data_IF_877257845055
#
_entry.id   IF_877257845055
#
_cell.length_a   1.000
_cell.length_b   1.000
_cell.length_c   1.000
_cell.angle_alpha   90.00
_cell.angle_beta   90.00
_cell.angle_gamma   90.00
#
_symmetry.space_group_name_H-M   'P 1'
#
loop_
_entity.id
_entity.type
_entity.pdbx_description
1 polymer ?
#
# COMPACT_ATOMS: atom_id res chain seq x y z
N UNK A 1 -34.68 63.16 5.13
CA UNK A 1 -34.10 62.93 5.95
C UNK A 1 -34.16 61.37 5.33
N UNK A 2 -33.22 61.09 4.71
CA UNK A 2 -32.85 59.49 4.59
C UNK A 2 -31.64 58.44 5.05
N UNK A 3 -31.98 57.86 6.23
CA UNK A 3 -30.41 56.82 6.79
C UNK A 3 -30.12 56.17 5.87
N UNK A 4 -28.66 56.48 6.20
CA UNK A 4 -28.17 55.11 5.14
C UNK A 4 -28.59 53.52 5.56
N UNK A 5 -28.53 52.83 5.27
CA UNK A 5 -28.50 51.11 5.60
C UNK A 5 -27.21 50.83 5.90
N UNK A 6 -26.72 50.53 6.84
CA UNK A 6 -25.25 50.11 7.32
C UNK A 6 -25.50 48.77 6.94
N UNK A 7 -24.51 48.02 6.18
CA UNK A 7 -24.64 46.68 5.53
C UNK A 7 -23.47 45.83 6.24
N UNK A 8 -24.40 45.04 7.13
CA UNK A 8 -23.69 44.31 8.28
C UNK A 8 -23.26 42.90 7.69
N UNK A 9 -21.94 42.82 7.39
CA UNK A 9 -21.31 41.57 6.71
C UNK A 9 -20.97 40.65 7.85
N UNK A 10 -21.73 40.08 8.55
CA UNK A 10 -21.74 38.65 8.92
C UNK A 10 -20.80 37.78 8.42
N UNK A 11 -19.06 37.99 8.86
CA UNK A 11 -18.19 37.34 8.80
C UNK A 11 -18.63 36.05 9.65
N UNK A 12 -19.17 35.00 9.05
CA UNK A 12 -19.72 33.82 9.79
C UNK A 12 -17.89 33.10 9.85
N UNK A 13 -17.64 33.40 11.35
CA UNK A 13 -16.42 33.14 11.36
C UNK A 13 -16.55 31.08 11.84
N UNK A 14 -17.07 30.18 11.04
CA UNK A 14 -16.94 28.77 10.95
C UNK A 14 -15.39 28.46 11.48
N UNK A 15 -15.46 28.49 12.91
CA UNK A 15 -14.67 27.76 13.89
C UNK A 15 -14.74 26.15 13.69
N UNK A 16 -14.30 25.84 12.75
CA UNK A 16 -13.98 24.52 11.97
C UNK A 16 -13.19 24.20 12.61
N UNK A 17 -12.51 23.12 13.33
CA UNK A 17 -10.82 23.01 13.42
C UNK A 17 -10.37 22.25 12.31
N UNK A 18 -9.07 22.33 11.55
CA UNK A 18 -8.46 21.93 10.97
C UNK A 18 -8.12 20.86 11.44
N UNK A 19 -8.62 19.80 10.71
CA UNK A 19 -8.28 18.51 10.92
C UNK A 19 -7.71 18.06 9.29
N UNK A 20 -6.12 17.37 9.71
CA UNK A 20 -5.69 16.52 8.30
C UNK A 20 -6.05 15.66 8.22
N UNK A 21 -6.69 15.08 7.12
CA UNK A 21 -6.81 13.74 5.88
C UNK A 21 -6.45 12.30 6.79
N UNK A 22 -7.40 11.42 6.46
CA UNK A 22 -7.45 10.42 6.40
C UNK A 22 -8.39 9.61 5.80
N UNK A 23 -8.31 8.83 4.55
CA UNK A 23 -9.47 8.61 3.82
C UNK A 23 -9.53 6.99 4.85
N UNK A 24 -11.15 6.43 3.35
CA UNK A 24 -11.16 5.24 3.92
C UNK A 24 -10.36 3.94 4.33
N UNK A 25 -9.84 2.95 4.86
CA UNK A 25 -8.98 2.15 5.13
C UNK A 25 -8.85 1.07 4.38
N UNK A 26 -7.44 0.48 3.98
CA UNK A 26 -6.79 -0.14 2.65
C UNK A 26 -6.13 -1.15 3.13
N UNK A 27 -6.76 -1.94 2.40
CA UNK A 27 -5.60 -3.51 3.20
C UNK A 27 -4.36 -3.38 2.21
N UNK A 28 -3.63 -3.66 2.55
CA UNK A 28 -2.35 -3.32 1.44
C UNK A 28 -1.56 -4.98 1.49
N UNK A 29 -2.03 -5.86 2.29
CA UNK A 29 -1.37 -7.60 2.06
C UNK A 29 -1.87 -8.09 3.53
N UNK A 30 -2.12 -9.06 2.90
CA UNK A 30 -2.78 -10.32 3.77
C UNK A 30 -1.94 -11.24 3.34
N UNK A 31 -0.90 -11.90 4.32
CA UNK A 31 0.03 -13.29 4.42
C UNK A 31 -0.75 -14.37 5.23
N UNK A 32 -0.16 -15.17 4.78
CA UNK A 32 -0.34 -16.84 5.65
C UNK A 32 1.01 -17.30 6.03
N UNK A 33 1.86 -17.18 6.76
CA UNK A 33 2.60 -17.74 6.91
C UNK A 33 3.63 -19.19 7.18
N UNK A 34 4.02 -19.84 5.94
CA UNK A 34 4.20 -21.20 5.58
C UNK A 34 4.11 -21.94 6.88
N UNK A 35 4.78 -21.62 7.53
CA UNK A 35 5.32 -23.05 8.79
C UNK A 35 4.06 -22.67 10.05
N UNK A 36 3.40 -21.57 9.79
CA UNK A 36 2.30 -21.08 10.66
C UNK A 36 0.67 -20.84 10.29
N UNK A 37 0.23 -21.49 9.63
CA UNK A 37 -1.23 -21.86 9.04
C UNK A 37 -2.10 -21.25 9.77
N UNK A 38 -2.30 -21.24 10.85
CA UNK A 38 -3.11 -20.96 12.01
C UNK A 38 -3.12 -19.22 12.10
N UNK A 39 -2.07 -18.93 11.69
CA UNK A 39 -1.87 -16.95 12.14
C UNK A 39 -2.11 -16.55 10.43
N UNK A 40 -2.58 -15.30 10.40
CA UNK A 40 -2.98 -14.58 9.21
C UNK A 40 -2.55 -13.06 9.90
N UNK A 41 -1.86 -12.43 8.65
CA UNK A 41 -1.29 -10.74 9.14
C UNK A 41 -2.32 -10.45 7.56
N UNK A 42 -2.87 -9.11 8.47
CA UNK A 42 -3.74 -8.14 7.82
C UNK A 42 -3.30 -6.77 7.30
N UNK A 43 -2.09 -6.06 6.50
CA UNK A 43 -1.38 -4.95 6.91
C UNK A 43 -2.76 -4.25 6.00
N UNK A 44 -3.43 -2.99 7.01
CA UNK A 44 -4.11 -2.12 6.68
C UNK A 44 -3.65 -0.78 6.92
N UNK A 45 -4.02 -0.07 6.03
CA UNK A 45 -3.26 1.51 6.08
C UNK A 45 -4.09 2.31 7.03
N UNK A 46 -3.67 3.41 7.78
CA UNK A 46 -4.03 4.05 9.03
C UNK A 46 -4.72 3.46 10.02
N UNK A 47 -4.91 1.75 10.35
CA UNK A 47 -4.78 0.94 11.18
C UNK A 47 -3.99 0.16 11.78
N UNK A 48 -3.37 -0.48 10.32
CA UNK A 48 -1.37 -0.81 11.05
C UNK A 48 -1.82 -2.42 11.05
N UNK A 49 -1.72 -3.37 11.54
CA UNK A 49 -1.19 -4.82 11.48
C UNK A 49 -1.87 -5.24 12.43
N UNK A 50 -2.97 -6.22 11.44
CA UNK A 50 -4.21 -7.19 12.21
C UNK A 50 -3.27 -8.41 12.28
N UNK A 51 -2.91 -9.24 13.40
CA UNK A 51 -2.37 -10.72 13.49
C UNK A 51 -3.79 -11.70 14.17
N UNK A 52 -4.05 -12.40 13.35
CA UNK A 52 -5.35 -13.78 13.66
C UNK A 52 -4.95 -14.73 13.96
N UNK A 53 -5.02 -15.17 14.91
CA UNK A 53 -4.86 -16.78 15.22
C UNK A 53 -6.11 -17.16 15.60
N UNK A 54 -6.58 -18.38 14.84
CA UNK A 54 -7.72 -19.39 14.99
C UNK A 54 -8.91 -18.65 14.63
N UNK A 55 -9.02 -17.17 14.47
CA UNK A 55 -10.21 -16.50 13.84
C UNK A 55 -10.15 -15.28 14.97
N UNK A 56 -9.38 -15.25 15.62
CA UNK A 56 -9.25 -14.32 16.66
C UNK A 56 -8.35 -13.11 16.19
N UNK A 57 -8.59 -11.99 15.73
CA UNK A 57 -7.64 -11.09 15.34
C UNK A 57 -6.91 -9.65 16.89
N UNK A 58 -5.57 -9.94 16.94
CA UNK A 58 -5.17 -9.05 17.89
C UNK A 58 -4.18 -7.54 16.87
N UNK A 59 -4.07 -6.91 17.57
CA UNK A 59 -3.28 -5.86 16.90
C UNK A 59 -2.04 -5.97 17.33
N UNK A 60 -1.16 -5.67 16.06
CA UNK A 60 0.46 -5.47 16.07
C UNK A 60 0.43 -3.82 15.77
N UNK A 61 0.99 -3.16 16.65
CA UNK A 61 1.34 -1.78 16.05
C UNK A 61 2.30 -1.55 15.07
N UNK A 62 2.23 -0.61 14.29
CA UNK A 62 3.44 -0.37 13.21
C UNK A 62 4.30 0.50 14.10
N UNK A 63 4.30 0.75 15.20
CA UNK A 63 5.58 1.63 15.58
C UNK A 63 6.41 0.34 16.76
N UNK A 64 6.07 -0.75 16.81
CA UNK A 64 6.61 -1.83 17.28
C UNK A 64 7.34 -2.67 16.09
N UNK A 65 7.19 -2.48 14.75
CA UNK A 65 8.09 -3.15 13.93
C UNK A 65 8.92 -1.81 13.34
N UNK A 66 8.53 -0.54 13.31
CA UNK A 66 9.15 0.96 12.77
C UNK A 66 9.04 1.98 13.35
N UNK A 67 9.74 3.01 13.26
CA UNK A 67 9.70 4.21 13.62
C UNK A 67 8.75 5.22 13.01
N UNK A 68 8.34 4.55 11.59
CA UNK A 68 7.07 5.38 11.11
C UNK A 68 6.01 4.88 10.73
N UNK A 69 5.02 4.79 10.72
CA UNK A 69 3.46 4.00 9.75
C UNK A 69 4.30 3.81 8.24
N UNK A 70 3.88 2.88 7.80
CA UNK A 70 4.34 2.38 6.51
C UNK A 70 4.62 0.72 6.56
N UNK A 71 4.68 -0.36 6.87
CA UNK A 71 4.76 -1.64 7.19
C UNK A 71 3.41 -1.99 5.70
N UNK A 72 4.57 -2.72 4.84
CA UNK A 72 3.86 -2.94 3.09
C UNK A 72 3.96 -4.32 3.08
N UNK A 73 4.61 -5.53 4.51
CA UNK A 73 4.70 -6.93 4.99
C UNK A 73 5.46 -7.28 5.08
N UNK A 74 4.95 -8.17 6.28
CA UNK A 74 5.62 -9.35 7.35
C UNK A 74 5.55 -10.62 6.80
N UNK A 75 6.53 -11.34 7.09
CA UNK A 75 6.73 -12.81 7.16
C UNK A 75 7.47 -13.86 7.95
N UNK A 76 6.80 -14.83 8.76
CA UNK A 76 7.94 -15.60 9.53
C UNK A 76 9.08 -16.15 8.64
N UNK A 77 9.98 -16.59 8.92
CA UNK A 77 10.57 -17.26 7.51
C UNK A 77 11.51 -17.85 8.33
N UNK A 78 11.36 -18.33 9.65
CA UNK A 78 11.70 -19.50 10.34
C UNK A 78 11.04 -20.78 10.18
N UNK A 79 11.47 -22.14 10.59
CA UNK A 79 10.81 -23.44 11.02
C UNK A 79 9.93 -23.35 11.89
N UNK A 80 10.17 -22.84 12.96
CA UNK A 80 8.79 -22.42 14.27
C UNK A 80 8.10 -21.36 14.26
N UNK A 81 8.53 -20.59 13.23
CA UNK A 81 7.83 -19.12 12.90
C UNK A 81 8.09 -17.93 13.84
N UNK A 82 9.40 -18.04 14.95
CA UNK A 82 9.22 -17.03 15.92
C UNK A 82 10.45 -15.91 15.13
N UNK A 83 11.09 -16.24 13.85
CA UNK A 83 11.72 -15.34 12.83
C UNK A 83 11.21 -14.26 12.30
N UNK A 84 10.86 -13.10 12.29
CA UNK A 84 9.98 -12.04 11.38
C UNK A 84 10.87 -11.60 10.48
N UNK A 85 10.45 -11.45 9.36
CA UNK A 85 11.18 -10.48 8.65
C UNK A 85 10.20 -9.46 8.32
N UNK A 86 9.94 -8.11 8.10
CA UNK A 86 9.02 -7.06 7.75
C UNK A 86 9.33 -5.75 6.59
N UNK A 87 9.04 -5.64 5.65
CA UNK A 87 9.35 -4.70 4.84
C UNK A 87 8.66 -3.68 5.04
N UNK A 88 9.65 -2.32 5.31
CA UNK A 88 8.35 -1.24 5.85
C UNK A 88 9.08 0.25 4.93
N UNK A 89 8.76 0.71 5.00
CA UNK A 89 8.95 2.53 4.08
C UNK A 89 9.95 2.98 4.73
N UNK A 90 10.51 2.52 6.11
CA UNK A 90 11.85 3.19 6.50
C UNK A 90 13.11 1.91 6.90
N UNK A 91 13.02 0.66 5.83
CA UNK A 91 13.67 -0.59 6.06
C UNK A 91 13.14 -1.79 5.86
N UNK A 92 13.92 -2.68 5.67
CA UNK A 92 13.45 -3.99 6.45
C UNK A 92 13.84 -4.55 8.10
N UNK A 93 12.76 -4.84 8.64
CA UNK A 93 13.25 -4.99 9.98
C UNK A 93 13.43 -6.63 10.27
N UNK A 94 14.02 -7.46 11.09
CA UNK A 94 14.18 -8.39 11.56
C UNK A 94 13.61 -8.61 13.00
N UNK A 95 13.00 -9.81 13.75
CA UNK A 95 12.15 -10.30 14.92
C UNK A 95 12.84 -11.35 14.76
N UNK A 96 13.13 -11.50 16.46
CA UNK A 96 14.00 -13.38 16.81
C UNK A 96 13.38 -13.81 18.15
N UNK A 97 11.93 -13.25 18.38
CA UNK A 97 11.42 -13.80 19.87
C UNK A 97 9.96 -13.62 19.42
N UNK A 98 9.24 -14.06 18.50
CA UNK A 98 8.25 -14.09 18.19
C UNK A 98 7.01 -12.69 18.04
N UNK A 99 7.95 -11.84 17.31
CA UNK A 99 7.12 -10.39 17.35
C UNK A 99 7.35 -9.32 18.42
N UNK A 100 8.37 -9.55 19.51
CA UNK A 100 8.02 -9.18 20.68
C UNK A 100 9.22 -7.88 20.62
N UNK A 101 10.35 -8.18 19.90
CA UNK A 101 11.18 -6.75 19.05
C UNK A 101 11.46 -6.96 17.74
N UNK A 102 11.53 -5.81 17.47
CA UNK A 102 12.11 -5.18 15.95
C UNK A 102 13.68 -4.91 16.01
N UNK A 103 14.38 -5.23 14.89
CA UNK A 103 15.22 -4.40 14.59
C UNK A 103 15.45 -3.75 13.09
N UNK A 104 16.42 -3.21 12.92
CA UNK A 104 16.64 -3.23 11.10
C UNK A 104 17.86 -4.09 11.31
N UNK A 105 17.39 -4.79 9.79
CA UNK A 105 18.84 -5.90 9.23
C UNK A 105 20.08 -4.88 8.98
N UNK A 106 21.41 -4.96 8.95
CA UNK A 106 22.63 -4.48 8.27
C UNK A 106 22.29 -4.24 7.22
N UNK A 107 22.71 -3.17 7.14
CA UNK A 107 23.66 -2.57 6.05
C UNK A 107 22.33 -1.80 4.99
N UNK A 108 22.20 -1.48 3.90
CA UNK A 108 21.72 -0.52 3.19
C UNK A 108 20.01 -1.24 3.22
N UNK A 109 19.90 -2.53 2.45
CA UNK A 109 18.29 -2.84 3.30
C UNK A 109 17.59 -2.36 4.41
N UNK A 110 18.45 -1.84 5.18
CA UNK A 110 17.85 -1.45 7.21
C UNK A 110 17.39 -0.19 6.51
N UNK A 111 17.68 1.19 5.48
CA UNK A 111 17.40 2.29 5.30
C UNK A 111 16.89 2.26 4.42
N UNK A 112 16.39 1.26 3.45
CA UNK A 112 15.62 1.37 1.90
C UNK A 112 14.45 0.90 2.01
N UNK A 113 13.58 1.76 1.51
CA UNK A 113 11.86 1.65 1.26
C UNK A 113 11.88 0.17 0.63
N UNK A 114 11.43 -1.14 1.98
CA UNK A 114 10.96 -2.17 0.98
C UNK A 114 9.78 -2.56 0.65
N UNK A 115 9.08 -2.70 -0.70
CA UNK A 115 8.17 -2.41 -1.40
C UNK A 115 7.41 -3.75 -1.09
N UNK A 116 7.86 -4.84 -1.70
CA UNK A 116 7.80 -6.31 -1.29
C UNK A 116 8.38 -7.50 -0.52
N UNK A 117 7.66 -8.12 -0.29
CA UNK A 117 8.48 -9.42 0.25
C UNK A 117 8.01 -10.59 0.29
N UNK A 118 8.94 -11.40 -0.50
CA UNK A 118 8.32 -13.48 -0.89
C UNK A 118 8.90 -14.13 -0.02
N UNK A 119 8.78 -15.07 0.82
CA UNK A 119 9.10 -15.88 1.58
C UNK A 119 9.18 -16.92 0.85
N UNK A 120 10.30 -17.99 0.88
CA UNK A 120 10.01 -19.18 0.90
C UNK A 120 9.06 -20.34 1.49
N UNK A 121 8.19 -20.81 0.26
CA UNK A 121 7.07 -21.52 0.93
C UNK A 121 7.75 -22.65 1.57
N UNK A 122 8.88 -23.72 0.70
CA UNK A 122 9.70 -24.89 1.81
C UNK A 122 10.47 -24.80 2.28
N UNK A 123 11.00 -23.65 1.75
CA UNK A 123 12.94 -23.75 2.40
C UNK A 123 12.75 -22.67 3.80
N UNK A 124 13.28 -22.97 4.95
CA UNK A 124 13.35 -22.44 6.47
C UNK A 124 14.90 -21.26 5.79
N UNK A 125 13.67 -19.77 5.87
CA UNK A 125 15.48 -19.17 6.07
C UNK A 125 15.47 -18.38 4.46
N UNK A 126 15.18 -18.72 3.84
CA UNK A 126 14.97 -17.91 1.96
C UNK A 126 13.39 -17.00 2.14
N UNK A 127 14.24 -15.68 1.46
CA UNK A 127 13.27 -14.39 1.31
C UNK A 127 14.05 -13.51 0.33
N UNK A 128 12.68 -13.07 -0.28
CA UNK A 128 13.27 -12.13 -1.43
C UNK A 128 12.43 -10.57 -0.32
N UNK A 129 13.00 -9.93 -1.00
CA UNK A 129 12.33 -8.50 -1.07
C UNK A 129 12.81 -7.53 -1.97
N UNK A 130 12.03 -6.33 -2.12
CA UNK A 130 12.26 -5.19 -3.44
C UNK A 130 12.29 -4.30 -2.69
N UNK A 131 13.23 -3.46 -3.23
CA UNK A 131 13.37 -1.83 -2.57
C UNK A 131 12.57 -1.13 -3.62
N UNK A 132 12.48 0.40 -3.07
CA UNK A 132 11.67 1.47 -3.82
C UNK A 132 12.08 2.83 -3.57
N UNK A 133 13.30 2.62 -2.96
CA UNK A 133 13.60 4.60 -2.37
C UNK A 133 13.63 5.33 -3.62
N UNK A 134 12.79 6.44 -3.23
CA UNK A 134 13.42 7.63 -4.43
C UNK A 134 14.60 8.23 -4.47
N UNK A 135 15.44 8.13 -5.48
CA UNK A 135 16.88 8.72 -5.68
C UNK A 135 17.57 8.24 -5.06
N UNK A 136 17.69 6.93 -4.84
CA UNK A 136 18.69 5.84 -4.54
C UNK A 136 18.57 4.63 -5.53
N UNK A 137 19.86 3.59 -5.68
CA UNK A 137 19.56 2.44 -6.25
C UNK A 137 19.21 1.07 -6.00
N UNK A 138 18.07 0.62 -6.82
CA UNK A 138 17.11 -0.12 -6.45
C UNK A 138 16.85 -1.68 -6.67
N UNK A 139 16.82 -2.68 -5.87
CA UNK A 139 17.41 -3.93 -6.43
C UNK A 139 16.45 -4.94 -5.50
N UNK A 140 16.51 -6.07 -6.59
CA UNK A 140 15.96 -7.30 -5.25
C UNK A 140 16.88 -7.34 -4.47
N UNK A 141 16.70 -7.96 -3.00
CA UNK A 141 17.66 -8.73 -2.23
C UNK A 141 17.05 -9.95 -1.96
N UNK A 142 17.85 -10.84 -1.95
CA UNK A 142 17.57 -12.46 -1.51
C UNK A 142 18.30 -12.45 -0.23
N UNK A 143 17.75 -13.59 1.36
CA UNK A 143 18.01 -14.35 1.93
C UNK A 143 17.96 -15.46 1.98
N UNK A 144 19.13 -16.31 2.79
CA UNK A 144 18.98 -17.89 2.83
C UNK A 144 19.51 -18.58 3.93
N UNK A 145 19.83 -16.95 4.93
CA UNK A 145 20.03 -17.44 6.22
C UNK A 145 19.17 -16.48 7.24
N UNK A 146 17.73 -16.95 7.06
CA UNK A 146 16.95 -16.03 8.36
C UNK A 146 16.90 -14.65 8.37
N UNK A 147 17.47 -13.81 7.03
CA UNK A 147 17.46 -12.55 7.33
C UNK A 147 18.15 -12.22 8.05
N UNK A 148 19.35 -12.77 8.36
CA UNK A 148 20.68 -12.61 8.91
C UNK A 148 21.43 -11.72 7.59
N UNK A 149 21.47 -12.01 6.52
CA UNK A 149 22.50 -11.63 5.77
C UNK A 149 21.42 -11.64 4.17
N UNK A 150 21.74 -10.24 3.39
CA UNK A 150 21.15 -10.17 2.22
C UNK A 150 22.13 -9.94 0.87
N UNK A 151 21.57 -10.91 -0.23
CA UNK A 151 22.89 -10.29 -1.40
C UNK A 151 22.00 -9.65 -2.02
N UNK A 152 22.17 -8.37 -2.81
CA UNK A 152 21.84 -8.39 -4.22
C UNK A 152 20.98 -9.17 -5.46
N UNK A 153 20.39 -9.56 -5.89
CA UNK A 153 20.35 -10.37 -7.33
C UNK A 153 20.71 -9.45 -8.54
N UNK A 154 21.19 -8.33 -7.98
CA UNK A 154 21.84 -7.18 -9.45
C UNK A 154 20.47 -7.01 -10.57
N UNK A 155 19.72 -6.62 -10.02
CA UNK A 155 18.71 -5.87 -11.02
C UNK A 155 18.06 -4.87 -10.95
N UNK A 156 18.84 -3.87 -11.46
CA UNK A 156 18.17 -2.27 -11.52
C UNK A 156 17.04 -2.09 -11.41
N UNK A 157 16.65 -1.65 -10.37
CA UNK A 157 14.79 -1.46 -10.45
C UNK A 157 14.81 0.00 -10.96
N UNK A 158 15.03 0.39 -11.84
CA UNK A 158 14.87 1.57 -11.98
C UNK A 158 13.32 2.30 -12.08
N UNK A 159 12.92 2.93 -11.33
CA UNK A 159 11.46 2.99 -10.53
C UNK A 159 11.08 1.87 -9.47
N UNK A 160 9.59 2.37 -9.77
CA UNK A 160 9.22 1.55 -8.49
C UNK A 160 8.60 -0.13 -8.82
N UNK A 161 9.34 -0.37 -7.81
CA UNK A 161 8.70 -2.24 -7.97
C UNK A 161 6.69 -2.63 -7.71
N UNK A 162 6.46 -3.02 -8.43
CA UNK A 162 4.66 -3.50 -8.87
C UNK A 162 4.05 -4.68 -7.89
N UNK A 163 4.91 -5.64 -8.40
CA UNK A 163 4.38 -6.94 -8.25
C UNK A 163 5.73 -7.93 -8.14
N UNK A 164 5.67 -9.11 -7.21
CA UNK A 164 6.95 -10.01 -7.14
C UNK A 164 5.67 -11.14 -6.83
N UNK A 165 5.72 -12.19 -7.58
CA UNK A 165 4.99 -13.42 -7.52
C UNK A 165 6.01 -14.93 -7.85
N UNK A 166 6.11 -15.45 -6.54
CA UNK A 166 6.39 -16.36 -6.52
C UNK A 166 5.58 -17.85 -7.22
N UNK A 167 5.92 -18.20 -8.35
CA UNK A 167 5.29 -19.59 -8.44
C UNK A 167 5.04 -20.52 -7.81
N UNK A 168 3.75 -21.48 -7.64
CA UNK A 168 3.21 -22.06 -6.66
C UNK A 168 3.85 -23.35 -7.17
N UNK A 169 3.82 -23.86 -8.66
CA UNK A 169 4.52 -25.06 -9.24
C UNK A 169 5.89 -25.28 -8.85
N UNK A 170 6.98 -24.49 -8.79
CA UNK A 170 8.11 -23.95 -8.42
C UNK A 170 8.19 -22.83 -8.18
N UNK A 171 8.47 -23.19 -6.92
CA UNK A 171 8.95 -21.69 -5.96
C UNK A 171 10.19 -21.28 -6.38
N UNK A 172 10.99 -22.17 -7.03
CA UNK A 172 12.93 -20.89 -7.70
C UNK A 172 11.98 -20.28 -8.67
N UNK A 173 10.85 -20.18 -9.45
CA UNK A 173 10.74 -19.28 -10.17
C UNK A 173 9.45 -18.53 -9.84
N UNK A 174 10.51 -16.88 -9.47
CA UNK A 174 10.09 -15.75 -9.23
C UNK A 174 9.91 -14.16 -10.34
N UNK A 175 8.72 -14.10 -10.38
CA UNK A 175 8.40 -13.04 -11.42
C UNK A 175 8.27 -11.32 -10.79
N UNK A 176 8.62 -10.20 -11.27
CA UNK A 176 8.79 -9.28 -10.65
C UNK A 176 8.45 -8.40 -12.16
N UNK A 177 7.57 -7.50 -11.59
CA UNK A 177 7.00 -6.38 -12.48
C UNK A 177 7.54 -4.86 -11.54
N UNK A 178 7.91 -3.76 -12.41
CA UNK A 178 9.15 -2.73 -12.35
C UNK A 178 8.08 -1.14 -13.34
N UNK A 179 8.68 0.00 -13.01
CA UNK A 179 7.97 0.70 -13.67
C UNK A 179 8.78 0.64 -15.04
N UNK A 180 9.64 0.01 -15.48
CA UNK A 180 10.64 0.77 -16.48
C UNK A 180 10.40 -0.84 -17.30
N UNK A 181 10.11 -2.51 -16.50
CA UNK A 181 10.05 -3.53 -16.95
C UNK A 181 9.47 -4.40 -16.32
N UNK A 182 9.79 -5.99 -16.56
CA UNK A 182 9.36 -7.13 -15.92
C UNK A 182 11.04 -7.88 -16.52
N UNK A 183 10.95 -8.68 -15.28
CA UNK A 183 11.84 -9.77 -15.16
C UNK A 183 11.83 -10.96 -14.60
N UNK A 184 12.15 -11.95 -14.64
CA UNK A 184 11.88 -13.38 -14.04
C UNK A 184 13.34 -14.25 -13.27
N UNK A 185 12.77 -15.31 -12.20
CA UNK A 185 14.18 -15.48 -11.77
C UNK A 185 14.07 -17.38 -12.17
N UNK A 186 14.50 -18.01 -12.37
CA UNK A 186 14.64 -19.46 -12.02
C UNK A 186 15.64 -19.92 -11.00
N UNK A 187 15.96 -19.09 -10.02
CA UNK A 187 17.44 -19.39 -8.80
C UNK A 187 16.89 -19.11 -7.54
N UNK A 188 15.47 -18.83 -7.60
CA UNK A 188 15.02 -18.58 -5.92
C UNK A 188 15.04 -16.99 -5.79
N UNK A 189 15.36 -16.37 -6.49
CA UNK A 189 15.69 -14.50 -6.71
C UNK A 189 16.99 -14.66 -6.25
N UNK A 190 18.18 -15.31 -6.86
CA UNK A 190 19.44 -14.79 -6.72
C UNK A 190 19.77 -14.16 -7.85
N UNK A 191 19.37 -14.02 -9.15
CA UNK A 191 19.32 -13.80 -10.56
C UNK A 191 18.07 -13.15 -11.29
N UNK A 192 18.17 -11.95 -11.49
CA UNK A 192 16.92 -12.31 -12.49
C UNK A 192 17.13 -11.58 -14.49
N UNK A 193 16.44 -12.18 -14.96
CA UNK A 193 16.42 -12.24 -16.61
C UNK A 193 15.24 -10.90 -16.94
N UNK A 194 15.39 -9.91 -17.79
CA UNK A 194 14.22 -9.49 -18.37
C UNK A 194 13.70 -10.22 -19.38
N UNK A 195 11.78 -10.04 -19.26
CA UNK A 195 11.13 -10.84 -19.84
C UNK A 195 10.22 -9.80 -20.79
N UNK A 196 9.52 -10.14 -21.58
CA UNK A 196 8.87 -9.59 -22.79
C UNK A 196 7.45 -8.32 -21.78
N UNK A 197 7.09 -7.48 -22.70
CA UNK A 197 6.01 -6.66 -21.68
C UNK A 197 4.92 -6.91 -23.14
N UNK A 198 3.83 -7.59 -22.43
CA UNK A 198 2.97 -8.27 -23.46
C UNK A 198 3.29 -8.31 -25.00
N UNK A 199 1.93 -8.16 -25.81
CA UNK A 199 2.06 -8.47 -27.45
C UNK A 199 2.76 -7.58 -27.89
N UNK A 200 3.84 -7.18 -28.81
CA UNK A 200 5.24 -6.63 -29.39
C UNK A 200 4.32 -5.81 -30.29
N UNK A 201 3.36 -5.37 -30.83
CA UNK A 201 1.96 -4.49 -31.53
C UNK A 201 1.08 -3.56 -30.82
N UNK A 202 0.85 -3.98 -29.35
CA UNK A 202 0.42 -3.21 -28.09
C UNK A 202 1.44 -1.94 -27.74
N UNK A 203 2.32 -1.89 -27.85
CA UNK A 203 3.09 -0.65 -27.13
C UNK A 203 2.65 -0.38 -25.57
N UNK A 204 3.13 -1.93 -24.80
CA UNK A 204 2.77 -1.77 -23.64
C UNK A 204 4.16 -1.41 -23.04
N UNK A 205 4.26 -0.46 -21.94
CA UNK A 205 5.47 -0.37 -21.30
C UNK A 205 5.34 -0.86 -19.83
N UNK A 206 6.37 -0.86 -19.13
CA UNK A 206 6.47 -1.20 -17.62
C UNK A 206 5.51 -0.42 -16.87
N UNK A 207 5.18 0.88 -16.98
CA UNK A 207 4.21 1.57 -16.34
C UNK A 207 2.80 1.21 -16.39
N UNK A 208 2.74 0.41 -17.71
CA UNK A 208 0.88 -0.07 -17.22
C UNK A 208 0.90 -1.39 -17.30
N UNK A 209 2.20 -2.03 -17.24
CA UNK A 209 2.71 -3.91 -16.68
C UNK A 209 2.52 -3.92 -15.55
N UNK A 210 1.71 -5.25 -15.17
CA UNK A 210 1.89 -5.28 -13.52
C UNK A 210 1.29 -6.95 -13.69
N UNK A 211 2.18 -8.16 -13.47
CA UNK A 211 1.72 -9.04 -12.71
C UNK A 211 0.29 -9.75 -12.00
N UNK A 212 -0.42 -10.67 -12.53
CA UNK A 212 -1.45 -10.81 -11.40
C UNK A 212 -1.45 -12.29 -10.54
N UNK A 213 -1.23 -13.43 -11.07
CA UNK A 213 -0.61 -14.96 -11.16
C UNK A 213 0.25 -15.26 -11.78
N UNK A 214 0.42 -16.56 -10.95
CA UNK A 214 1.07 -17.55 -11.90
C UNK A 214 0.37 -19.18 -11.77
N UNK A 215 0.65 -20.01 -12.71
CA UNK A 215 -0.86 -20.94 -12.76
C UNK A 215 -0.35 -22.14 -11.70
N UNK A 216 -1.13 -22.75 -10.72
CA UNK A 216 -0.80 -23.62 -10.22
C UNK A 216 0.19 -24.88 -10.12
N UNK A 217 -0.33 -25.48 -11.42
CA UNK A 217 0.76 -26.65 -11.76
C UNK A 217 1.84 -26.59 -13.07
N UNK A 218 1.89 -25.25 -13.59
CA UNK A 218 3.12 -24.91 -14.43
C UNK A 218 3.90 -23.28 -14.21
N UNK A 219 5.03 -23.62 -13.90
CA UNK A 219 5.60 -22.15 -12.75
C UNK A 219 5.83 -21.15 -14.29
N UNK A 220 6.03 -21.59 -15.75
CA UNK A 220 6.41 -21.01 -16.67
C UNK A 220 4.62 -20.48 -17.28
N UNK A 221 3.31 -20.70 -16.95
CA UNK A 221 2.21 -20.22 -17.24
C UNK A 221 2.06 -18.98 -16.26
N UNK A 222 2.51 -17.50 -16.87
CA UNK A 222 2.01 -16.38 -15.65
C UNK A 222 1.55 -15.53 -16.68
N UNK A 223 0.52 -14.91 -15.91
CA UNK A 223 -0.79 -13.93 -16.08
C UNK A 223 -0.78 -12.80 -15.77
N UNK A 224 -0.90 -11.81 -16.73
CA UNK A 224 -0.57 -10.10 -16.18
C UNK A 224 -1.71 -9.49 -16.74
N UNK A 225 -1.77 -7.96 -16.38
CA UNK A 225 -2.79 -7.14 -17.29
C UNK A 225 -1.63 -5.83 -17.84
N UNK A 226 -2.36 -5.33 -18.56
CA UNK A 226 -2.22 -3.94 -18.86
C UNK A 226 -3.22 -3.28 -18.48
N UNK A 227 -2.84 -1.77 -17.55
CA UNK A 227 -3.48 -0.90 -17.22
C UNK A 227 -4.02 0.26 -18.21
N UNK A 228 -4.70 0.31 -18.82
CA UNK A 228 -5.59 1.08 -19.70
C UNK A 228 -6.74 1.32 -19.59
N UNK A 229 -7.29 2.75 -18.83
CA UNK A 229 -8.57 2.65 -18.91
C UNK A 229 -9.86 3.18 -20.14
N UNK A 230 -10.22 3.08 -20.77
CA UNK A 230 -10.98 1.82 -20.04
C UNK A 230 -10.75 0.38 -20.90
N UNK A 231 -9.35 0.19 -21.40
CA UNK A 231 -9.28 -0.77 -22.76
C UNK A 231 -8.19 -1.37 -21.99
N UNK A 232 -8.07 -2.04 -20.51
CA UNK A 232 -7.55 -2.72 -19.76
C UNK A 232 -7.80 -4.33 -20.46
N UNK A 233 -6.40 -5.50 -20.61
CA UNK A 233 -6.76 -6.60 -20.46
C UNK A 233 -6.15 -7.90 -19.82
N UNK A 234 -6.44 -8.81 -19.40
CA UNK A 234 -5.54 -9.79 -19.31
C UNK A 234 -5.16 -10.58 -20.32
N UNK A 235 -3.55 -10.55 -19.93
CA UNK A 235 -2.24 -11.33 -20.72
C UNK A 235 -2.17 -12.93 -19.92
N UNK A 236 -1.81 -13.62 -20.71
CA UNK A 236 -1.15 -14.99 -20.31
C UNK A 236 -0.24 -15.00 -21.64
N UNK A 237 0.86 -15.93 -20.55
CA UNK A 237 2.11 -16.32 -21.48
C UNK A 237 2.11 -17.60 -21.16
N UNK A 238 2.43 -18.92 -22.19
CA UNK A 238 2.93 -20.02 -21.41
C UNK A 238 4.14 -20.37 -21.65
N UNK A 239 5.36 -19.61 -22.23
CA UNK A 239 6.67 -20.01 -21.69
C UNK A 239 7.49 -18.78 -20.45
N UNK A 240 6.85 -18.85 -19.93
CA UNK A 240 7.43 -17.84 -18.49
C UNK A 240 7.60 -15.86 -18.75
N UNK A 241 6.95 -15.40 -19.56
CA UNK A 241 6.95 -14.15 -19.85
C UNK A 241 7.99 -13.91 -20.87
N UNK A 242 8.39 -15.03 -22.14
CA UNK A 242 8.99 -14.65 -23.31
C UNK A 242 8.28 -14.03 -24.63
N UNK A 243 6.74 -14.97 -24.60
CA UNK A 243 5.82 -14.16 -25.53
C UNK A 243 4.40 -14.09 -24.25
N UNK A 244 3.47 -13.37 -24.95
CA UNK A 244 2.58 -13.49 -24.26
C UNK A 244 1.01 -12.81 -25.28
N UNK A 245 -0.17 -13.65 -25.06
CA UNK A 245 -1.42 -13.40 -25.75
C UNK A 245 -2.60 -12.52 -25.00
N UNK A 246 -3.13 -11.94 -25.70
CA UNK A 246 -4.40 -11.05 -24.91
C UNK A 246 -5.69 -12.46 -24.70
N UNK A 247 -5.82 -12.32 -23.77
CA UNK A 247 -7.00 -13.73 -23.48
C UNK A 247 -8.15 -12.99 -23.77
N UNK A 248 -8.33 -11.56 -22.76
CA UNK A 248 -9.39 -10.58 -22.96
C UNK A 248 -9.81 -9.48 -22.59
N UNK A 249 -10.21 -8.47 -23.21
CA UNK A 249 -10.35 -7.20 -22.95
C UNK A 249 -11.54 -6.90 -21.63
N UNK A 250 -11.45 -6.09 -21.19
CA UNK A 250 -12.16 -5.59 -20.10
C UNK A 250 -12.48 -4.65 -19.68
N UNK A 251 -13.41 -3.52 -19.24
CA UNK A 251 -14.08 -2.31 -19.85
C UNK A 251 -13.34 -1.69 -18.25
N UNK A 252 -12.75 -2.18 -17.17
CA UNK A 252 -12.31 -1.69 -16.00
C UNK A 252 -10.95 -2.76 -15.77
N UNK A 253 -10.06 -2.13 -14.75
CA UNK A 253 -8.65 -2.47 -14.56
C UNK A 253 -8.37 -3.96 -13.66
N UNK A 254 -7.97 -5.03 -14.40
CA UNK A 254 -7.71 -6.33 -13.49
C UNK A 254 -7.00 -5.70 -12.62
N UNK A 255 -6.94 -5.87 -10.47
CA UNK A 255 -6.40 -5.23 -10.03
C UNK A 255 -5.69 -6.74 -9.19
N UNK A 256 -6.19 -7.77 -9.52
CA UNK A 256 -5.57 -9.26 -8.35
C UNK A 256 -6.40 -10.56 -9.50
N UNK A 257 -5.49 -11.08 -9.32
CA UNK A 257 -6.32 -12.67 -9.55
C UNK A 257 -5.90 -13.78 -8.84
N UNK A 258 -6.61 -14.86 -8.60
CA UNK A 258 -5.90 -16.20 -8.08
C UNK A 258 -6.97 -16.98 -9.00
N UNK A 259 -5.69 -18.26 -9.12
CA UNK A 259 -6.18 -19.76 -10.11
C UNK A 259 -6.13 -20.65 -8.82
N UNK A 260 -7.28 -21.57 -8.73
CA UNK A 260 -7.36 -22.31 -7.87
C UNK A 260 -6.21 -24.23 -8.48
N UNK A 261 -6.23 -25.10 -7.37
CA UNK A 261 -5.59 -26.15 -7.84
C UNK A 261 -6.57 -26.96 -8.95
N UNK A 262 -7.88 -26.47 -9.21
CA UNK A 262 -9.10 -26.71 -10.27
C UNK A 262 -8.87 -26.22 -11.31
N UNK A 263 -8.40 -24.65 -11.50
CA UNK A 263 -7.83 -24.05 -12.63
C UNK A 263 -9.26 -23.07 -12.43
N UNK A 264 -10.06 -23.14 -11.47
CA UNK A 264 -10.96 -22.26 -11.62
C UNK A 264 -10.15 -20.68 -11.27
N UNK A 265 -10.85 -20.10 -12.13
CA UNK A 265 -9.99 -18.58 -11.54
C UNK A 265 -10.75 -17.66 -11.16
N UNK A 266 -10.39 -16.51 -10.23
CA UNK A 266 -11.36 -15.29 -9.91
C UNK A 266 -10.40 -13.74 -10.05
N UNK A 267 -10.72 -13.07 -10.67
CA UNK A 267 -10.08 -11.74 -11.01
C UNK A 267 -11.30 -10.64 -10.23
N UNK A 268 -10.56 -9.97 -9.40
CA UNK A 268 -11.26 -8.58 -8.85
C UNK A 268 -10.81 -7.30 -9.46
N UNK A 269 -11.78 -6.67 -9.96
CA UNK A 269 -11.40 -5.35 -11.19
C UNK A 269 -12.62 -4.14 -9.78
N UNK A 270 -12.34 -3.21 -9.57
CA UNK A 270 -12.46 -2.12 -9.03
C UNK A 270 -13.91 -1.38 -9.32
N UNK A 271 -14.41 -0.99 -10.31
CA UNK A 271 -15.76 -1.15 -10.34
C UNK A 271 -16.78 -2.17 -11.13
N UNK A 272 -15.93 -2.92 -11.46
CA UNK A 272 -17.12 -4.41 -11.93
C UNK A 272 -17.15 -5.23 -10.84
N UNK A 273 -16.46 -5.46 -9.68
CA UNK A 273 -16.18 -6.35 -8.87
C UNK A 273 -15.72 -7.78 -9.09
N UNK A 274 -16.22 -8.51 -8.54
CA UNK A 274 -15.53 -9.92 -9.25
C UNK A 274 -15.69 -10.94 -10.32
N UNK A 275 -15.54 -11.37 -11.43
CA UNK A 275 -15.36 -12.54 -12.21
C UNK A 275 -14.62 -13.49 -11.96
N UNK A 276 -15.43 -14.30 -12.76
CA UNK A 276 -14.73 -15.86 -12.56
C UNK A 276 -15.07 -16.54 -13.71
N UNK A 277 -14.02 -17.37 -13.75
CA UNK A 277 -13.55 -18.58 -15.10
C UNK A 277 -13.26 -19.52 -14.84
N UNK A 278 -13.78 -20.81 -15.43
CA UNK A 278 -13.82 -22.54 -15.79
C UNK A 278 -12.85 -22.79 -16.73
N UNK A 279 -12.54 -21.85 -17.50
CA UNK A 279 -11.83 -22.53 -18.86
C UNK A 279 -10.59 -22.03 -19.25
N UNK A 280 -9.69 -21.72 -17.99
CA UNK A 280 -8.18 -21.13 -18.23
C UNK A 280 -8.34 -19.50 -18.81
N UNK A 281 -9.74 -18.40 -18.61
CA UNK A 281 -9.65 -17.56 -18.34
C UNK A 281 -10.50 -17.08 -20.31
N UNK A 282 -10.35 -18.27 -20.57
CA UNK A 282 -11.56 -17.89 -21.83
C UNK A 282 -12.72 -17.08 -22.13
N UNK A 283 -13.68 -17.53 -21.16
CA UNK A 283 -14.78 -16.85 -21.11
C UNK A 283 -15.21 -16.65 -19.48
N UNK A 284 -15.61 -15.24 -19.18
CA UNK A 284 -15.84 -14.92 -17.50
C UNK A 284 -16.98 -14.60 -17.46
N UNK A 285 -17.78 -14.97 -15.76
CA UNK A 285 -18.98 -14.82 -15.38
C UNK A 285 -18.93 -13.81 -14.23
N UNK A 286 -19.90 -12.98 -13.90
CA UNK A 286 -19.73 -12.05 -12.78
C UNK A 286 -20.58 -13.13 -11.79
N UNK A 287 -19.43 -12.41 -10.95
CA UNK A 287 -19.74 -13.56 -9.36
C UNK A 287 -20.37 -12.41 -8.46
N UNK A 288 -22.22 -12.74 -8.09
CA UNK A 288 -22.89 -11.76 -7.30
C UNK A 288 -22.31 -11.40 -6.48
N UNK A 289 -22.20 -10.32 -5.70
CA UNK A 289 -21.61 -9.75 -4.32
C UNK A 289 -22.41 -8.90 -3.40
N UNK A 290 -22.30 -9.16 -2.33
CA UNK A 290 -23.77 -8.37 -1.76
C UNK A 290 -24.09 -7.34 -1.95
N UNK A 291 -23.40 -6.33 -2.09
CA UNK A 291 -23.49 -4.73 -2.59
C UNK A 291 -22.33 -3.89 -3.61
N UNK A 292 -23.09 -3.24 -4.32
CA UNK A 292 -22.31 -2.60 -5.71
C UNK A 292 -21.14 -2.08 -5.13
N UNK A 293 -20.44 -1.74 -5.96
CA UNK A 293 -19.61 -0.27 -5.77
C UNK A 293 -18.66 -0.16 -4.49
N UNK A 294 -18.02 -1.98 -4.35
CA UNK A 294 -16.98 -2.51 -3.47
C UNK A 294 -15.74 -2.05 -3.82
N UNK A 295 -15.48 -2.01 -5.08
CA UNK A 295 -13.81 -1.00 -4.90
C UNK A 295 -12.59 -2.18 -4.98
N UNK A 296 -12.90 -3.37 -5.19
CA UNK A 296 -12.89 -4.86 -5.13
C UNK A 296 -10.94 -4.70 -5.42
N UNK A 297 -10.07 -4.79 -4.86
CA UNK A 297 -8.79 -4.78 -4.31
C UNK A 297 -7.84 -5.52 -4.32
N UNK A 298 -8.19 -7.03 -3.97
CA UNK A 298 -7.21 -8.26 -3.49
C UNK A 298 -8.27 -9.46 -3.47
N UNK A 299 -7.54 -10.86 -3.69
CA UNK A 299 -7.55 -11.51 -3.88
C UNK A 299 -6.53 -12.17 -3.50
N UNK A 300 -6.54 -13.39 -2.37
CA UNK A 300 -5.57 -14.39 -1.69
C UNK A 300 -6.14 -15.58 -1.45
N UNK A 301 -5.45 -16.85 -1.58
CA UNK A 301 -6.09 -18.11 -0.90
C UNK A 301 -5.27 -18.25 0.43
N UNK A 302 -5.91 -18.79 1.19
CA UNK A 302 -5.74 -19.36 2.52
C UNK A 302 -4.96 -20.76 2.23
N UNK A 303 -4.03 -21.16 3.12
CA UNK A 303 -3.27 -22.75 3.22
C UNK A 303 -4.38 -23.30 2.85
N UNK A 304 -5.41 -23.06 3.99
CA UNK A 304 -6.95 -24.41 3.93
C UNK A 304 -7.75 -24.56 2.86
N UNK A 305 -7.50 -23.08 1.83
CA UNK A 305 -8.26 -23.38 0.63
C UNK A 305 -8.97 -22.32 0.15
N UNK A 306 -9.54 -21.84 1.43
CA UNK A 306 -10.50 -20.72 1.52
C UNK A 306 -10.13 -19.64 1.10
N UNK A 307 -10.97 -18.73 0.13
CA UNK A 307 -10.79 -17.16 -0.78
C UNK A 307 -10.91 -16.52 0.07
N UNK A 308 -9.83 -14.97 0.52
CA UNK A 308 -10.50 -14.14 0.72
C UNK A 308 -9.79 -13.01 -0.38
N UNK A 309 -10.86 -11.83 -0.14
CA UNK A 309 -10.74 -10.60 -0.93
C UNK A 309 -10.87 -9.67 0.31
N UNK A 310 -10.66 -8.52 -0.45
CA UNK A 310 -10.33 -6.83 0.43
C UNK A 310 -10.99 -6.01 -0.80
N UNK A 311 -11.69 -5.06 -0.45
CA UNK A 311 -12.19 -4.18 -0.82
C UNK A 311 -11.73 -2.35 -0.31
N UNK A 312 -11.98 -1.12 -1.16
CA UNK A 312 -11.50 0.04 -0.52
C UNK A 312 -12.87 0.78 -0.20
N UNK A 313 -14.06 -0.11 0.60
CA UNK A 313 -15.18 -0.09 1.17
C UNK A 313 -15.49 -0.60 2.60
N UNK A 314 -15.60 -0.30 3.86
CA UNK A 314 -15.75 -1.26 4.67
C UNK A 314 -16.92 -1.69 5.32
N UNK A 315 -18.17 -1.33 4.28
CA UNK A 315 -19.09 -2.47 4.11
C UNK A 315 -19.51 -2.92 2.61
N UNK A 316 -20.02 -3.98 3.19
CA UNK A 316 -19.99 -4.87 4.21
C UNK A 316 -19.45 -6.11 4.53
N UNK A 317 -18.01 -5.77 4.04
CA UNK A 317 -17.21 -6.16 4.53
C UNK A 317 -15.79 -5.55 4.10
N UNK A 318 -14.22 -5.12 5.00
CA UNK A 318 -13.35 -4.86 4.19
C UNK A 318 -12.62 -5.95 3.85
N UNK A 319 -12.54 -6.91 4.76
CA UNK A 319 -12.26 -8.23 4.47
C UNK A 319 -13.31 -9.17 4.26
N UNK A 320 -13.19 -10.22 3.55
CA UNK A 320 -14.48 -11.23 3.48
C UNK A 320 -13.44 -12.72 3.23
N UNK A 321 -14.30 -13.26 3.13
CA UNK A 321 -13.60 -14.88 3.48
C UNK A 321 -14.49 -15.33 2.46
N UNK A 322 -14.68 -16.71 1.91
CA UNK A 322 -15.22 -17.89 0.97
C UNK A 322 -14.55 -19.11 1.39
N UNK A 323 -15.19 -20.19 1.65
CA UNK A 323 -15.43 -21.44 1.74
C UNK A 323 -16.21 -21.89 0.68
N UNK A 324 -17.03 -21.35 -0.29
CA UNK A 324 -17.22 -22.30 -1.56
C UNK A 324 -16.96 -21.40 -2.57
N UNK A 325 -15.63 -21.09 -3.20
CA UNK A 325 -15.22 -20.65 -4.47
C UNK A 325 -15.54 -19.41 -4.65
N UNK A 326 -16.04 -18.66 -4.44
CA UNK A 326 -16.45 -16.95 -3.93
C UNK A 326 -18.22 -17.03 -4.63
N UNK A 327 -18.97 -18.08 -3.86
CA UNK A 327 -20.20 -17.72 -3.89
C UNK A 327 -20.79 -17.08 -3.45
N UNK A 328 -20.41 -17.14 -1.92
CA UNK A 328 -20.62 -16.41 -0.72
C UNK A 328 -19.60 -15.97 0.02
N UNK A 329 -20.02 -14.88 0.56
CA UNK A 329 -18.63 -14.15 1.57
C UNK A 329 -18.76 -13.76 2.90
N UNK A 330 -18.19 -14.05 4.06
CA UNK A 330 -18.49 -13.62 5.18
C UNK A 330 -17.65 -12.49 5.85
N UNK A 331 -17.79 -11.93 6.34
CA UNK A 331 -16.91 -10.76 7.05
C UNK A 331 -15.49 -11.69 7.86
N UNK A 332 -14.45 -10.86 7.65
CA UNK A 332 -13.58 -11.66 8.40
C UNK A 332 -13.65 -11.32 9.74
N UNK A 333 -13.90 -9.72 10.06
CA UNK A 333 -13.55 -9.23 11.30
C UNK A 333 -15.10 -7.94 11.11
N UNK A 334 -15.56 -7.64 11.87
CA UNK A 334 -16.59 -6.50 12.17
C UNK A 334 -16.28 -5.14 11.33
N UNK A 335 -16.97 -4.64 10.83
CA UNK A 335 -16.55 -3.25 9.48
C UNK A 335 -16.16 -2.21 10.77
N UNK A 336 -16.73 -2.23 11.84
CA UNK A 336 -16.03 -1.23 12.53
C UNK A 336 -14.69 -1.68 13.68
N UNK A 337 -13.97 -2.70 13.25
CA UNK A 337 -13.40 -3.28 14.26
C UNK A 337 -13.10 -3.78 15.75
N UNK A 338 -14.82 -3.65 15.83
CA UNK A 338 -15.38 -3.60 17.16
C UNK A 338 -15.18 -5.12 17.69
N UNK A 339 -14.55 -6.51 16.89
CA UNK A 339 -14.27 -7.30 17.24
C UNK A 339 -12.69 -7.87 17.77
N UNK A 340 -11.88 -6.93 17.54
CA UNK A 340 -10.49 -7.29 17.36
C UNK A 340 -10.32 -6.52 18.70
N UNK A 341 -9.78 -7.71 19.41
CA UNK A 341 -9.43 -7.28 21.17
C UNK A 341 -7.70 -7.53 21.21
N UNK A 342 -7.34 -6.51 21.96
CA UNK A 342 -5.63 -6.54 22.63
C UNK A 342 -4.82 -6.50 21.70
N UNK A 343 -3.58 -6.86 22.27
CA UNK A 343 -2.45 -6.31 21.59
C UNK A 343 -1.75 -8.01 21.04
N UNK A 344 -0.96 -7.76 20.39
CA UNK A 344 0.11 -9.01 20.23
C UNK A 344 0.60 -9.49 21.70
N UNK A 345 0.55 -11.14 21.73
CA UNK A 345 0.75 -11.27 22.88
C UNK A 345 2.24 -11.28 23.36
N UNK A 346 2.91 -10.40 24.05
CA UNK A 346 4.34 -10.26 24.84
C UNK A 346 4.11 -9.63 25.30
N UNK A 347 5.47 -10.35 26.11
CA UNK A 347 5.85 -9.67 27.46
C UNK A 347 5.86 -8.21 28.16
N UNK A 348 5.39 -8.03 28.69
CA UNK A 348 5.15 -5.91 29.18
C UNK A 348 6.61 -5.95 29.13
N UNK A 349 7.60 -6.00 29.53
CA UNK A 349 8.55 -5.69 29.06
C UNK A 349 9.33 -5.28 27.65
N UNK A 350 8.42 -6.04 26.15
CA UNK A 350 9.32 -6.37 25.27
C UNK A 350 8.92 -4.90 24.49
N UNK A 351 9.99 -4.34 23.41
CA UNK A 351 9.26 -3.06 22.72
C UNK A 351 8.06 -3.16 21.86
N UNK A 352 7.34 -3.96 21.56
CA UNK A 352 5.81 -4.41 21.06
C UNK A 352 4.98 -3.77 22.02
N UNK A 353 5.20 -4.71 23.62
CA UNK A 353 4.13 -4.64 23.98
C UNK A 353 4.37 -2.80 24.69
N UNK A 354 5.26 -2.63 24.83
CA UNK A 354 5.40 -1.10 25.81
C UNK A 354 4.57 -0.16 24.69
N UNK A 355 5.18 -0.31 22.98
CA UNK A 355 4.74 0.75 22.04
C UNK A 355 3.39 0.69 21.57
N UNK A 356 3.13 -0.76 21.68
CA UNK A 356 1.40 -0.99 21.49
C UNK A 356 0.68 -0.20 22.59
N UNK A 357 1.41 -0.54 23.67
CA UNK A 357 -0.13 0.18 24.82
C UNK A 357 0.31 1.67 24.87
N UNK A 358 1.16 2.31 24.24
CA UNK A 358 1.35 3.83 24.28
C UNK A 358 0.31 4.00 22.86
N UNK A 359 0.55 3.34 21.98
CA UNK A 359 -0.58 3.46 21.03
C UNK A 359 -2.17 3.54 20.73
N UNK A 360 -2.07 2.15 21.53
CA UNK A 360 -3.65 1.62 21.92
C UNK A 360 -4.19 2.98 22.99
N UNK A 361 -3.37 3.90 23.88
CA UNK A 361 -3.88 4.72 24.46
C UNK A 361 -4.38 5.83 23.19
N UNK A 362 -3.62 6.47 22.88
CA UNK A 362 -3.91 7.18 21.63
C UNK A 362 -5.09 6.96 21.24
N UNK A 363 -4.96 5.80 20.56
CA UNK A 363 -6.21 5.52 19.41
C UNK A 363 -7.31 4.50 20.46
N UNK A 364 -7.44 4.97 21.40
CA UNK A 364 -8.51 4.24 22.33
C UNK A 364 -10.10 3.93 21.59
N UNK A 365 -10.03 4.42 20.24
CA UNK A 365 -11.35 3.98 19.68
C UNK A 365 -11.40 2.40 18.82
N UNK A 366 -9.92 1.94 17.95
CA UNK A 366 -8.92 1.01 17.59
C UNK A 366 -8.60 -0.43 18.61
N UNK A 367 -8.74 -0.19 19.68
CA UNK A 367 -7.99 -1.16 20.99
C UNK A 367 -9.30 -1.66 22.16
N UNK A 368 -10.00 -1.37 21.63
CA UNK A 368 -11.04 -1.56 23.12
C UNK A 368 -11.47 -0.99 24.16
N UNK A 369 -11.67 -0.22 24.57
CA UNK A 369 -12.68 0.23 25.78
C UNK A 369 -13.62 1.15 24.87
N UNK A 370 -14.77 0.97 24.45
CA UNK A 370 -15.95 2.27 25.27
C UNK A 370 -16.51 3.34 24.40
N UNK A 371 -15.59 3.48 23.00
CA UNK A 371 -15.40 4.60 22.19
C UNK A 371 -15.93 4.39 20.73
N UNK A 372 -17.16 4.41 20.24
CA UNK A 372 -17.25 4.67 19.01
C UNK A 372 -16.08 5.56 17.84
N UNK A 373 -16.52 4.49 16.40
CA UNK A 373 -15.07 5.50 15.98
C UNK A 373 -15.90 6.86 15.33
N UNK A 374 -15.37 8.10 15.21
CA UNK A 374 -15.54 8.91 14.09
C UNK A 374 -15.68 8.98 12.77
N UNK A 375 -16.27 9.92 12.05
CA UNK A 375 -16.29 9.96 10.91
C UNK A 375 -15.31 10.58 10.04
N UNK A 376 -15.11 9.67 9.18
CA UNK A 376 -13.88 10.22 8.51
C UNK A 376 -14.75 10.76 7.02
N UNK A 377 -14.54 12.11 6.77
CA UNK A 377 -15.17 12.87 5.68
C UNK A 377 -14.05 12.20 4.47
N UNK A 378 -14.59 12.88 3.10
CA UNK A 378 -13.77 12.84 2.20
C UNK A 378 -12.99 13.86 1.57
N UNK A 379 -11.59 13.24 0.91
CA UNK A 379 -10.55 14.43 -0.08
C UNK A 379 -9.66 13.27 -0.79
N UNK A 380 -9.91 14.42 -1.91
CA UNK A 380 -9.11 13.90 -3.11
C UNK A 380 -7.55 14.55 -3.10
N UNK A 381 -7.12 14.28 -4.30
CA UNK A 381 -5.82 14.91 -4.72
C UNK A 381 -4.78 14.29 -4.95
N UNK A 382 -3.44 13.49 -5.97
CA UNK A 382 -3.21 14.51 -7.03
C UNK A 382 -2.20 15.48 -6.80
N UNK A 383 -1.38 14.91 -7.82
CA UNK A 383 0.17 14.69 -7.66
C UNK A 383 0.86 16.63 -7.11
N UNK A 384 1.45 16.60 -6.83
CA UNK A 384 2.14 17.95 -6.73
C UNK A 384 3.79 17.72 -7.31
N UNK A 385 3.65 18.70 -8.27
CA UNK A 385 4.95 18.85 -8.86
C UNK A 385 5.17 20.70 -8.09
N UNK A 386 6.28 20.92 -7.86
CA UNK A 386 7.13 21.65 -7.22
C UNK A 386 7.75 22.82 -7.97
N UNK A 387 7.73 23.75 -7.97
CA UNK A 387 8.42 24.86 -8.64
C UNK A 387 8.69 26.58 -7.97
N UNK A 388 9.65 26.22 -7.07
CA UNK A 388 10.77 27.87 -6.97
C UNK A 388 9.99 29.06 -6.98
N UNK A 389 10.53 29.86 -5.92
CA UNK A 389 11.81 29.79 -5.12
C UNK A 389 12.41 30.87 -4.56
N UNK A 390 12.92 31.59 -3.22
CA UNK A 390 13.51 32.67 -2.85
C UNK A 390 14.20 32.67 -1.00
N UNK A 391 15.39 32.02 -1.37
CA UNK A 391 16.36 32.48 -0.48
C UNK A 391 15.88 33.72 0.92
N UNK A 392 16.60 33.45 2.22
CA UNK A 392 17.81 33.22 3.14
C UNK A 392 17.42 33.65 4.15
N UNK A 393 18.06 32.15 5.06
CA UNK A 393 19.12 32.53 6.18
C UNK A 393 18.73 34.00 7.17
N UNK A 394 19.24 33.96 8.76
CA UNK A 394 19.52 32.94 10.00
C UNK A 394 19.54 33.89 10.88
N UNK A 395 19.32 32.75 12.61
CA UNK A 395 20.05 33.65 13.22
C UNK A 395 19.68 35.10 14.35
N UNK A 396 18.70 34.20 15.31
CA UNK A 396 19.04 34.45 17.12
C UNK A 396 19.31 36.35 17.32
N UNK A 397 18.80 36.75 18.07
CA UNK A 397 18.78 36.43 19.39
C UNK A 397 17.98 38.36 20.03
N UNK A 398 18.16 38.32 21.58
CA UNK A 398 17.81 38.11 22.56
C UNK A 398 16.11 39.24 23.19
N UNK A 399 15.33 38.83 24.42
CA UNK A 399 14.83 40.08 24.93
C UNK A 399 15.78 39.86 26.22
N UNK A 400 16.20 41.28 26.62
CA UNK A 400 15.74 41.84 28.02
C UNK A 400 16.50 43.11 28.11
N UNK A 401 16.10 43.59 29.49
CA UNK A 401 16.44 45.06 30.03
C UNK A 401 15.74 46.75 29.38
N UNK A 402 14.97 47.15 30.00
CA UNK A 402 14.45 48.41 30.07
C UNK A 402 15.28 49.32 29.74
N UNK A 403 14.97 50.79 29.44
CA UNK A 403 14.49 51.61 29.86
C UNK A 403 13.66 52.96 28.63
N UNK A 404 13.28 53.26 29.45
CA UNK A 404 11.79 54.93 28.62
C UNK A 404 12.97 56.15 29.20
N UNK A 405 12.28 57.24 28.98
CA UNK A 405 11.61 57.83 27.98
C UNK A 405 12.31 58.98 26.89
N UNK A 406 11.06 59.52 26.32
CA UNK A 406 11.23 60.63 25.45
C UNK A 406 10.77 61.22 24.39
N UNK A 407 9.89 61.72 23.87
CA UNK A 407 9.60 62.72 23.43
C UNK A 407 9.44 62.47 22.27
N UNK A 408 8.44 63.19 21.33
CA UNK A 408 8.27 64.10 20.16
C UNK A 408 8.11 63.49 18.52
N UNK A 409 6.83 64.09 18.51
CA UNK A 409 5.92 64.14 16.75
C UNK A 409 5.89 65.77 17.07
N UNK A 410 6.63 66.23 15.96
CA UNK A 410 5.21 66.44 14.75
C UNK A 410 5.70 66.54 13.42
N UNK A 411 5.12 66.45 12.30
CA UNK A 411 5.53 66.62 10.87
C UNK A 411 5.11 66.10 9.66
N UNK A 412 3.43 67.06 9.38
CA UNK A 412 2.42 66.59 8.18
C UNK A 412 3.61 67.50 6.87
N UNK A 413 3.52 67.30 5.87
CA UNK A 413 4.12 67.80 4.80
C UNK A 413 3.01 66.82 3.48
N UNK A 414 2.41 67.81 2.96
CA UNK A 414 1.95 67.38 1.76
C UNK A 414 2.87 67.54 -0.13
N UNK A 415 2.49 67.17 -0.79
CA UNK A 415 2.23 68.28 -1.97
C UNK A 415 2.11 66.75 -3.69
N UNK A 416 0.92 66.53 -3.87
CA UNK A 416 0.88 66.88 -5.84
C UNK A 416 0.80 65.64 -6.55
N UNK A 417 -0.46 64.70 -7.50
CA UNK A 417 -1.03 64.50 -8.43
C UNK A 417 0.12 65.12 -8.97
N UNK A 418 -0.18 64.10 -10.15
CA UNK A 418 -0.07 64.11 -11.76
C UNK A 418 -0.80 63.34 -12.20
N UNK A 419 -1.85 63.92 -13.56
CA UNK A 419 -3.11 63.17 -14.15
C UNK A 419 -2.47 63.03 -15.47
N UNK A 420 -3.43 61.39 -15.86
CA UNK A 420 -3.04 61.18 -17.48
C UNK A 420 -3.90 60.36 -18.08
N UNK A 421 -5.07 60.80 -18.49
CA UNK A 421 -6.21 60.37 -19.55
C UNK A 421 -5.76 59.36 -20.09
N UNK A 422 -6.40 58.29 -20.55
CA UNK A 422 -7.82 58.38 -21.12
C UNK A 422 -7.50 57.85 -22.54
N UNK A 423 -8.32 56.22 -22.54
CA UNK A 423 -8.84 55.79 -24.09
C UNK A 423 -8.91 55.81 -25.39
N UNK A 424 -9.73 55.00 -25.91
CA UNK A 424 -10.22 54.60 -27.23
C UNK A 424 -9.70 53.52 -28.21
N UNK A 425 -9.55 52.38 -28.53
CA UNK A 425 -10.65 51.47 -29.38
C UNK A 425 -10.06 51.10 -30.57
N UNK A 426 -9.20 50.01 -31.46
CA UNK A 426 -9.73 48.95 -32.25
C UNK A 426 -9.71 50.06 -33.66
N UNK A 427 -8.45 49.16 -34.94
CA UNK A 427 -9.09 48.50 -35.89
C UNK A 427 -8.26 47.91 -36.36
N UNK A 428 -7.46 46.54 -36.44
CA UNK A 428 -7.50 45.50 -38.07
C UNK A 428 -7.05 46.25 -39.48
N UNK A 429 -5.56 45.79 -39.34
CA UNK A 429 -5.34 44.71 -40.58
C UNK A 429 -4.40 43.74 -39.99
#
# INVERSE_FOLDING_TARGET
MRKPLALLLLLFALTGPAFAHLGEPLVQNITFPANRPETVFVVIDNVGLLAGDAGRFTWLCDEAITAFPGLNGIAAIDGAGEVFVAATRQGVTRSIDNGCGFAAVDGPLGQHYAALLSPHPGHVGEAVVATQTIGANNDVWRTTDTGLTWTPAGLDLEGRARTLRRAEADPQVIYLSHTTGAARSDDGGASFTPIALGPPDQGITGADFELLATDPHDAHVVYATFVRFPDSALLRSADGGLTWETLVEFPDVPESLIIGPDGRMLLSMPFEGLRRSTDGGATWTEVPLPAQNLWMSCLTRSPDGRIWACTRRTAPWLVGVSDDGGDSWSPVFASDFSDIRGGWGCAAETTTATKCAAACDRSRQNCGTDAGLPDAGPVDGGIHTDATTGHETTTTDPGDCATVPGHGSPGLVAWFALVGLAVCRRRVA
#
